data_IF_242062770160
#
_entry.id   IF_242062770160
#
_cell.length_a   1.000
_cell.length_b   1.000
_cell.length_c   1.000
_cell.angle_alpha   90.00
_cell.angle_beta   90.00
_cell.angle_gamma   90.00
#
_symmetry.space_group_name_H-M   'P 1'
#
loop_
_entity.id
_entity.type
_entity.pdbx_description
1 polymer ?
#
# COMPACT_ATOMS: atom_id res chain seq x y z
N UNK A 1 -3.00 -5.79 -5.98
CA UNK A 1 -3.44 -4.58 -7.31
C UNK A 1 -3.79 -3.32 -6.92
N UNK A 2 -3.12 -2.33 -7.29
CA UNK A 2 -2.95 -0.82 -7.49
C UNK A 2 -4.06 -0.11 -8.52
N UNK A 3 -5.12 0.46 -7.98
CA UNK A 3 -5.74 1.21 -8.79
C UNK A 3 -6.02 2.78 -8.64
N UNK A 4 -4.88 3.38 -8.87
CA UNK A 4 -4.73 4.80 -8.31
C UNK A 4 -3.84 5.07 -9.16
N UNK A 5 -3.43 6.46 -9.59
CA UNK A 5 -2.64 6.99 -10.34
C UNK A 5 -1.26 6.45 -10.30
N UNK A 6 -0.38 5.60 -10.90
CA UNK A 6 1.02 5.61 -11.31
C UNK A 6 1.89 6.84 -11.30
N UNK A 7 3.14 6.95 -10.74
CA UNK A 7 4.03 7.39 -10.85
C UNK A 7 5.39 7.00 -11.89
N UNK A 8 5.47 8.20 -13.05
CA UNK A 8 6.13 7.28 -14.31
C UNK A 8 7.69 8.17 -14.08
N UNK A 9 8.73 7.96 -14.22
CA UNK A 9 9.81 8.50 -15.11
C UNK A 9 9.72 8.51 -16.16
N UNK A 10 10.45 9.71 -16.68
CA UNK A 10 10.84 10.15 -18.08
C UNK A 10 10.78 8.74 -18.95
N UNK A 11 11.10 7.76 -18.45
CA UNK A 11 12.00 6.62 -19.08
C UNK A 11 11.31 5.31 -18.85
N UNK A 12 10.35 5.72 -17.50
CA UNK A 12 9.63 4.01 -17.39
C UNK A 12 8.14 3.97 -18.11
N UNK A 13 8.52 2.66 -18.71
CA UNK A 13 7.08 1.88 -19.09
C UNK A 13 6.56 0.85 -18.58
N UNK A 14 6.63 0.43 -17.29
CA UNK A 14 6.61 -0.41 -16.49
C UNK A 14 5.72 -0.25 -15.63
N UNK A 15 4.25 -0.60 -15.55
CA UNK A 15 3.21 -0.01 -14.66
C UNK A 15 3.22 -0.23 -13.44
N UNK A 16 4.14 -1.51 -13.05
CA UNK A 16 4.17 -2.17 -11.62
C UNK A 16 5.84 -1.22 -10.87
N UNK A 17 6.11 -0.82 -12.15
CA UNK A 17 7.50 -0.32 -11.42
C UNK A 17 7.09 1.37 -10.45
N UNK A 18 6.02 1.59 -11.92
CA UNK A 18 5.85 3.11 -11.15
C UNK A 18 4.15 3.12 -10.39
N UNK A 19 3.57 1.63 -9.87
CA UNK A 19 3.19 1.57 -8.83
C UNK A 19 3.59 1.42 -7.69
N UNK A 20 4.97 0.86 -7.72
CA UNK A 20 5.74 0.71 -6.62
C UNK A 20 6.03 2.23 -6.33
N UNK A 21 6.95 2.88 -7.14
CA UNK A 21 7.36 4.19 -6.84
C UNK A 21 6.57 5.06 -6.10
N UNK A 22 4.77 5.05 -6.86
CA UNK A 22 4.63 5.81 -5.67
C UNK A 22 4.14 5.32 -4.51
N UNK A 23 3.76 4.21 -4.10
CA UNK A 23 3.78 4.01 -2.76
C UNK A 23 4.74 4.43 -2.25
N UNK A 24 6.30 4.39 -2.47
CA UNK A 24 7.28 4.63 -2.20
C UNK A 24 7.44 6.18 -1.71
N UNK A 25 7.23 7.09 -2.58
CA UNK A 25 6.67 8.57 -2.60
C UNK A 25 6.05 8.85 -1.61
N UNK A 26 4.78 8.19 -1.46
CA UNK A 26 4.13 8.14 -0.37
C UNK A 26 4.19 8.00 0.93
N UNK A 27 5.36 6.72 1.38
CA UNK A 27 5.85 6.35 2.53
C UNK A 27 6.72 7.61 2.77
N UNK A 28 7.41 7.98 1.58
CA UNK A 28 8.98 8.84 2.65
C UNK A 28 7.97 10.61 2.88
N UNK A 29 7.16 10.91 1.66
CA UNK A 29 6.33 11.92 2.05
C UNK A 29 5.69 12.02 3.22
N UNK A 30 5.13 11.22 3.82
CA UNK A 30 4.21 11.13 5.16
C UNK A 30 5.32 10.76 6.25
N UNK A 31 6.38 10.40 5.73
CA UNK A 31 7.13 10.40 6.89
C UNK A 31 6.92 9.32 7.90
N UNK A 32 6.39 7.80 7.69
CA UNK A 32 6.16 6.86 8.11
C UNK A 32 6.90 5.96 8.87
N UNK A 33 7.13 5.53 10.20
CA UNK A 33 8.30 5.20 10.79
C UNK A 33 7.52 3.96 11.42
N UNK A 34 8.20 2.93 12.24
CA UNK A 34 7.90 2.26 13.25
C UNK A 34 6.75 2.25 14.25
N UNK A 35 7.20 3.71 14.30
CA UNK A 35 6.78 4.35 16.03
C UNK A 35 5.13 4.79 15.74
N UNK A 36 4.52 4.96 14.69
CA UNK A 36 3.64 5.03 14.13
C UNK A 36 2.29 4.39 13.75
N UNK A 37 0.93 4.83 14.06
CA UNK A 37 0.01 3.94 13.27
C UNK A 37 -0.61 4.28 12.22
N UNK A 38 -0.93 4.08 11.37
CA UNK A 38 -1.38 4.73 10.09
C UNK A 38 -2.63 4.47 9.50
N UNK A 39 -3.66 4.60 9.45
CA UNK A 39 -4.89 4.58 8.82
C UNK A 39 -4.92 4.95 7.24
N UNK A 40 -5.66 4.17 6.26
CA UNK A 40 -5.84 4.23 5.12
C UNK A 40 -7.37 3.66 4.75
N UNK A 41 -7.68 5.22 4.09
CA UNK A 41 -9.74 5.39 4.04
C UNK A 41 -9.33 4.83 2.37
N UNK A 42 -10.60 3.98 2.04
CA UNK A 42 -10.52 3.46 0.77
C UNK A 42 -9.07 2.26 0.51
N UNK A 43 -8.40 1.62 1.33
CA UNK A 43 -7.07 0.87 1.49
C UNK A 43 -7.29 0.07 -0.13
N UNK A 44 -8.19 0.01 -1.08
CA UNK A 44 -8.39 -0.98 -1.83
C UNK A 44 -8.08 -2.43 -2.08
N UNK A 45 -6.99 -3.18 -2.97
CA UNK A 45 -6.81 -4.23 -2.26
C UNK A 45 -5.03 -4.85 -1.31
N UNK A 46 -5.53 -3.97 -0.54
CA UNK A 46 -4.28 -3.97 0.67
C UNK A 46 -2.91 -3.66 0.16
N UNK A 47 -2.56 -3.70 -0.63
CA UNK A 47 -0.83 -3.40 -1.45
C UNK A 47 -0.18 -1.99 -0.55
N UNK A 48 -0.78 -1.17 -0.15
CA UNK A 48 -0.31 0.45 0.60
C UNK A 48 -0.26 -0.19 1.95
N UNK A 49 -1.10 -0.56 2.58
CA UNK A 49 -0.79 -1.55 4.02
C UNK A 49 0.21 -2.67 4.19
N UNK A 50 0.63 -3.30 2.83
CA UNK A 50 1.28 -4.72 3.29
C UNK A 50 2.88 -4.02 3.11
N UNK A 51 3.15 -3.00 2.10
CA UNK A 51 4.36 -2.28 1.41
C UNK A 51 4.79 -1.50 2.70
N UNK A 52 3.62 -0.34 3.32
CA UNK A 52 3.66 0.21 4.28
C UNK A 52 4.76 -0.66 5.77
N UNK A 53 4.32 -1.28 5.94
CA UNK A 53 4.58 -2.27 7.40
C UNK A 53 5.71 -3.01 7.05
N UNK A 54 5.74 -3.44 5.58
CA UNK A 54 6.98 -4.39 5.41
C UNK A 54 8.35 -3.83 5.58
N UNK A 55 7.99 -2.15 4.83
CA UNK A 55 9.44 -1.22 5.13
C UNK A 55 9.49 -0.82 6.10
N UNK A 56 8.61 -0.37 6.96
CA UNK A 56 8.82 0.87 7.89
C UNK A 56 8.52 -0.13 9.40
N UNK A 57 8.00 -1.29 9.32
CA UNK A 57 7.39 -1.97 10.69
C UNK A 57 5.91 -1.01 11.19
N UNK A 58 5.68 -0.12 10.58
CA UNK A 58 4.62 0.58 11.33
C UNK A 58 2.83 -0.41 11.84
N UNK A 59 2.40 0.24 12.29
CA UNK A 59 1.09 -0.47 12.42
C UNK A 59 0.09 0.09 11.47
N UNK A 60 -0.74 -0.55 10.68
CA UNK A 60 -1.34 -0.20 9.63
C UNK A 60 -2.92 -0.70 9.86
N UNK A 61 -4.20 -0.08 9.54
CA UNK A 61 -5.33 0.10 9.21
C UNK A 61 -5.88 -0.24 8.27
N UNK A 62 -6.37 -0.20 7.65
CA UNK A 62 -7.13 0.16 6.43
C UNK A 62 -8.72 -0.19 6.25
N UNK A 63 -9.52 0.95 5.84
CA UNK A 63 -11.06 0.76 5.78
C UNK A 63 -11.41 0.67 3.87
N UNK A 64 -12.25 -0.23 3.83
CA UNK A 64 -13.12 -0.18 2.89
C UNK A 64 -14.23 -0.79 2.77
N UNK A 65 -15.45 -0.19 1.61
CA UNK A 65 -16.65 -0.47 1.93
C UNK A 65 -17.21 -1.39 1.14
N UNK A 66 -15.73 -2.46 0.02
CA UNK A 66 -15.96 -3.49 -0.59
C UNK A 66 -15.79 -4.85 0.29
N UNK A 67 -16.55 -5.51 -0.20
CA UNK A 67 -16.40 -6.38 0.57
C UNK A 67 -15.24 -7.62 0.38
N UNK A 68 -14.96 -7.60 -1.36
CA UNK A 68 -14.61 -8.59 -1.94
C UNK A 68 -13.33 -7.71 -1.94
N UNK A 69 -12.57 -6.25 -1.78
CA UNK A 69 -11.31 -5.79 -1.58
C UNK A 69 -11.13 -6.14 0.18
N UNK A 70 -11.99 -6.12 0.67
CA UNK A 70 -11.69 -6.67 2.61
C UNK A 70 -11.17 -7.99 2.44
N UNK A 71 -11.82 -9.26 1.73
CA UNK A 71 -11.60 -10.49 1.70
C UNK A 71 -10.38 -10.77 0.98
N UNK A 72 -9.77 -9.79 -0.52
CA UNK A 72 -8.88 -10.41 -1.06
C UNK A 72 -7.45 -9.81 0.17
N UNK A 73 -7.67 -8.36 0.28
CA UNK A 73 -6.86 -7.76 1.36
C UNK A 73 -6.29 -8.41 2.33
N UNK A 74 -7.17 -8.98 3.25
CA UNK A 74 -6.68 -9.89 4.36
C UNK A 74 -6.38 -11.44 4.24
N UNK A 75 -6.56 -11.91 2.80
CA UNK A 75 -6.09 -12.87 2.49
C UNK A 75 -4.23 -12.82 1.98
N UNK A 76 -4.34 -11.46 1.29
CA UNK A 76 -3.11 -11.13 0.70
C UNK A 76 -1.76 -10.91 1.69
N UNK A 77 -2.88 -10.09 2.74
CA UNK A 77 -1.81 -9.67 4.47
C UNK A 77 -1.30 -10.90 4.69
N UNK A 78 -2.33 -11.89 5.33
CA UNK A 78 -1.86 -13.15 5.25
C UNK A 78 -0.70 -13.88 4.67
N UNK A 79 -1.31 -13.99 3.54
CA UNK A 79 0.22 -14.50 2.91
C UNK A 79 1.37 -13.93 2.90
N UNK A 80 1.45 -12.43 2.90
CA UNK A 80 2.84 -12.07 3.28
C UNK A 80 3.25 -12.22 4.65
N UNK A 81 2.65 -12.96 5.81
CA UNK A 81 3.06 -13.06 6.95
C UNK A 81 2.64 -11.97 8.11
N UNK A 82 2.00 -11.05 7.85
CA UNK A 82 1.13 -10.36 8.79
C UNK A 82 -0.37 -10.58 9.49
#
# INVERSE_FOLDING_TARGET
MLYSCPIFEREDKDLNVAQMRKISLLIEKARISKEHEVLDFGCGWGCVAIEAVKRTGCKFAGITLSEEQLKYAEMKVKEAGF
#
